data_IF_117393282232
#
_entry.id   IF_117393282232
#
_cell.length_a   1.000
_cell.length_b   1.000
_cell.length_c   1.000
_cell.angle_alpha   90.00
_cell.angle_beta   90.00
_cell.angle_gamma   90.00
#
_symmetry.space_group_name_H-M   'P 1'
#
loop_
_entity.id
_entity.type
_entity.pdbx_description
1 polymer ?
#
# COMPACT_ATOMS: atom_id res chain seq x y z
N UNK A 1 3.86 -9.35 -15.38
CA UNK A 1 4.30 -9.30 -14.03
C UNK A 1 3.88 -7.53 -13.70
N UNK A 2 3.02 -7.72 -12.33
CA UNK A 2 3.20 -6.11 -11.50
C UNK A 2 4.42 -5.97 -11.17
N UNK A 3 4.86 -4.72 -11.48
CA UNK A 3 5.45 -3.98 -10.56
C UNK A 3 5.33 -2.83 -9.78
N UNK A 4 4.98 -2.78 -8.17
CA UNK A 4 4.59 -2.12 -7.38
C UNK A 4 5.75 -1.47 -7.04
N UNK A 5 5.74 -0.29 -6.06
CA UNK A 5 6.17 0.47 -5.24
C UNK A 5 5.64 1.13 -4.10
N UNK A 6 6.31 0.79 -3.04
CA UNK A 6 5.47 1.41 -1.58
C UNK A 6 6.39 2.51 -1.21
N UNK A 7 5.87 3.21 -1.06
CA UNK A 7 7.06 4.82 -0.57
C UNK A 7 6.48 5.23 0.48
N UNK A 8 7.44 5.34 1.95
CA UNK A 8 6.98 6.08 2.88
C UNK A 8 7.92 6.94 3.53
N UNK A 9 7.08 8.09 4.06
CA UNK A 9 7.95 9.35 4.53
C UNK A 9 7.90 8.78 6.50
N UNK A 10 8.81 8.17 6.62
CA UNK A 10 8.70 7.54 8.04
C UNK A 10 9.90 8.64 8.82
N UNK A 11 9.57 9.22 10.14
CA UNK A 11 10.65 9.33 10.91
C UNK A 11 10.91 8.46 11.98
N UNK A 12 12.44 8.59 12.28
CA UNK A 12 13.41 7.87 13.49
C UNK A 12 14.07 6.83 13.04
N UNK A 13 14.57 7.32 12.10
CA UNK A 13 15.88 6.41 10.92
C UNK A 13 16.89 6.78 11.74
N UNK A 14 17.39 6.34 13.17
CA UNK A 14 18.71 6.30 13.77
C UNK A 14 19.52 5.65 13.24
N UNK A 15 21.05 6.37 13.21
CA UNK A 15 22.02 5.77 12.88
C UNK A 15 22.66 4.35 13.28
N UNK A 16 22.25 3.98 14.50
CA UNK A 16 22.29 3.40 15.51
C UNK A 16 21.26 2.66 15.87
N UNK A 17 20.28 1.72 15.67
CA UNK A 17 19.00 0.43 16.17
C UNK A 17 18.16 0.63 15.07
N UNK A 18 17.46 -0.25 15.77
CA UNK A 18 16.14 -0.64 14.86
C UNK A 18 15.01 0.94 14.02
N UNK A 19 14.58 0.57 13.50
CA UNK A 19 13.04 1.89 13.31
C UNK A 19 12.35 1.66 13.89
N UNK A 20 12.08 2.52 14.70
CA UNK A 20 10.89 2.51 15.42
C UNK A 20 9.49 3.37 15.00
N UNK A 21 8.29 2.52 14.57
CA UNK A 21 7.23 3.03 14.04
C UNK A 21 6.41 4.12 14.90
N UNK A 22 5.60 5.35 14.64
CA UNK A 22 4.75 5.64 15.22
C UNK A 22 3.45 4.85 15.52
N UNK A 23 2.46 4.63 15.71
CA UNK A 23 0.95 3.75 15.54
C UNK A 23 0.01 4.17 13.91
N UNK A 24 0.46 5.63 13.91
CA UNK A 24 0.12 6.44 12.60
C UNK A 24 1.33 5.88 10.88
N UNK A 25 2.56 5.76 11.63
CA UNK A 25 3.11 5.22 10.24
C UNK A 25 2.90 3.58 10.24
N UNK A 26 2.33 2.81 11.21
CA UNK A 26 2.34 1.62 10.63
C UNK A 26 0.77 1.85 10.18
N UNK A 27 -0.18 2.39 10.86
CA UNK A 27 -1.22 2.69 10.02
C UNK A 27 -0.91 2.66 8.38
N UNK A 28 -0.45 3.92 7.93
CA UNK A 28 0.09 4.26 6.76
C UNK A 28 0.78 3.09 6.52
N UNK A 29 1.28 2.36 6.68
CA UNK A 29 2.07 1.17 6.10
C UNK A 29 1.56 -0.17 5.79
N UNK A 30 0.50 -0.17 6.45
CA UNK A 30 -0.42 -1.12 5.79
C UNK A 30 -1.08 -0.88 4.97
N UNK A 31 -1.88 0.61 4.73
CA UNK A 31 -2.71 1.27 3.86
C UNK A 31 -2.45 1.24 2.72
N UNK A 32 -1.21 1.44 2.39
CA UNK A 32 0.01 1.55 0.99
C UNK A 32 0.11 0.14 0.93
N UNK A 33 0.49 -1.17 1.84
CA UNK A 33 0.77 -1.89 1.34
C UNK A 33 -0.63 -2.66 0.88
N UNK A 34 -1.77 -2.31 0.86
CA UNK A 34 -3.11 -2.86 1.09
C UNK A 34 -3.31 -2.28 -0.74
N UNK A 35 -2.73 -1.03 -1.46
CA UNK A 35 -2.78 -0.95 -2.68
C UNK A 35 -2.29 -1.82 -3.19
N UNK A 36 -0.57 -1.91 -2.60
CA UNK A 36 0.07 -2.61 -3.33
C UNK A 36 -0.22 -4.49 -3.48
N UNK A 37 -0.96 -4.55 -2.62
CA UNK A 37 -1.65 -6.01 -2.65
C UNK A 37 -2.39 -6.28 -4.05
N UNK A 38 -3.63 -5.35 -3.99
CA UNK A 38 -4.98 -4.74 -5.00
C UNK A 38 -4.20 -4.97 -5.99
N UNK A 39 -3.21 -4.30 -5.94
CA UNK A 39 -2.03 -3.60 -7.81
C UNK A 39 -1.37 -5.15 -7.78
N UNK A 40 -0.93 -6.55 -7.33
CA UNK A 40 0.06 -7.68 -7.48
C UNK A 40 -1.15 -8.04 -7.61
N UNK A 41 -2.25 -8.54 -7.18
CA UNK A 41 -3.10 -9.49 -7.64
C UNK A 41 -4.31 -9.13 -7.82
N UNK A 42 -4.76 -8.11 -8.62
CA UNK A 42 -6.06 -7.60 -9.13
C UNK A 42 -5.57 -7.71 -10.71
N UNK A 43 -5.85 -9.09 -11.17
CA UNK A 43 -5.31 -9.31 -12.49
C UNK A 43 -6.99 -9.55 -13.31
N UNK A 44 -6.44 -8.75 -14.28
CA UNK A 44 -7.54 -8.20 -15.61
C UNK A 44 -6.96 -8.76 -17.11
N UNK A 45 -7.83 -9.18 -18.08
CA UNK A 45 -7.37 -9.33 -19.33
C UNK A 45 -6.58 -8.51 -20.23
N UNK A 46 -7.17 -6.89 -19.61
CA UNK A 46 -6.61 -5.57 -20.30
C UNK A 46 -6.18 -5.07 -18.88
N UNK A 47 -4.88 -4.69 -19.14
CA UNK A 47 -4.13 -3.35 -18.47
C UNK A 47 -4.55 -2.34 -17.75
N UNK A 48 -5.61 -1.72 -18.66
CA UNK A 48 -6.32 -0.50 -18.22
C UNK A 48 -7.17 -1.22 -17.15
N UNK A 49 -7.61 -2.15 -16.59
CA UNK A 49 -8.47 -2.31 -15.61
C UNK A 49 -8.08 -3.97 -14.74
N UNK A 50 -6.65 -3.72 -14.74
CA UNK A 50 -5.97 -4.15 -13.59
C UNK A 50 -5.72 -3.30 -12.43
N UNK A 51 -5.41 -4.32 -11.28
CA UNK A 51 -4.84 -3.72 -10.01
C UNK A 51 -5.80 -2.60 -9.45
N UNK A 52 -5.67 -1.20 -9.25
CA UNK A 52 -6.31 -0.14 -8.67
C UNK A 52 -6.91 0.66 -9.88
N UNK A 53 -6.60 0.02 -11.10
CA UNK A 53 -7.82 0.98 -12.06
C UNK A 53 -9.18 0.58 -11.93
N UNK A 54 -9.56 1.18 -11.24
CA UNK A 54 -11.33 1.01 -10.73
C UNK A 54 -11.76 2.23 -10.26
N UNK A 55 -12.99 2.36 -9.97
CA UNK A 55 -13.32 3.50 -9.92
C UNK A 55 -12.51 4.06 -7.93
N UNK A 56 -12.67 5.33 -7.82
CA UNK A 56 -11.49 5.53 -6.35
C UNK A 56 -12.26 5.46 -5.60
N UNK A 57 -13.46 5.05 -4.86
CA UNK A 57 -14.06 4.13 -3.91
C UNK A 57 -13.71 3.10 -3.63
N UNK A 58 -13.75 2.10 -4.24
CA UNK A 58 -13.13 0.79 -4.38
C UNK A 58 -11.48 1.33 -4.17
N UNK A 59 -11.08 1.56 -5.14
CA UNK A 59 -9.83 1.31 -5.29
C UNK A 59 -8.79 1.78 -3.72
N UNK A 60 -9.82 2.56 -2.75
CA UNK A 60 -9.09 2.57 -1.12
C UNK A 60 -9.81 1.47 -0.45
N UNK A 61 -10.76 0.34 -0.94
CA UNK A 61 -11.16 -0.45 0.08
C UNK A 61 -10.17 -1.72 0.59
N UNK A 62 -9.37 -1.97 -0.61
CA UNK A 62 -8.13 -2.86 0.12
C UNK A 62 -7.07 -2.21 0.88
N UNK A 63 -7.03 -0.62 0.84
CA UNK A 63 -6.20 -0.16 1.67
C UNK A 63 -6.75 -0.08 3.46
N UNK A 64 -7.89 0.52 3.09
CA UNK A 64 -8.52 0.61 4.50
C UNK A 64 -8.78 -0.57 4.88
N UNK A 65 -8.98 -1.62 4.24
CA UNK A 65 -9.27 -2.88 5.07
C UNK A 65 -7.93 -3.65 5.46
N UNK A 66 -6.90 -2.97 5.02
CA UNK A 66 -5.79 -3.34 5.73
C UNK A 66 -4.89 -2.27 6.75
N UNK A 67 -5.14 -1.49 6.92
CA UNK A 67 -5.25 -0.64 7.94
C UNK A 67 -5.77 -0.76 9.32
N UNK A 68 -6.76 -1.19 8.95
CA UNK A 68 -7.38 -1.55 10.79
C UNK A 68 -7.27 -3.31 10.71
#
# INVERSE_FOLDING_TARGET
NPIVVIMLSLSGGHRSGPALLMAGAVDNLFHEAGHALHSMLGRARHQHVAGTRCATDLAELPAVLLEY
#
